data_IF_796313173840
#
_entry.id   IF_796313173840
#
_cell.length_a   1.000
_cell.length_b   1.000
_cell.length_c   1.000
_cell.angle_alpha   90.00
_cell.angle_beta   90.00
_cell.angle_gamma   90.00
#
_symmetry.space_group_name_H-M   'P 1'
#
loop_
_entity.id
_entity.type
_entity.pdbx_description
1 polymer ?
#
# COMPACT_ATOMS: atom_id res chain seq x y z
N UNK A 1 -10.09 -7.48 -21.69
CA UNK A 1 -9.42 -6.44 -21.75
C UNK A 1 -9.10 -6.57 -20.88
N UNK A 2 -7.50 -6.02 -20.34
CA UNK A 2 -7.11 -6.75 -19.01
C UNK A 2 -6.29 -5.16 -18.20
N UNK A 3 -7.22 -4.44 -17.81
CA UNK A 3 -7.41 -3.25 -17.48
C UNK A 3 -6.73 -3.09 -15.42
N UNK A 4 -5.56 -2.89 -15.96
CA UNK A 4 -4.46 -2.45 -14.51
C UNK A 4 -4.77 -2.66 -13.42
N UNK A 5 -4.03 -3.67 -12.61
CA UNK A 5 -3.81 -4.35 -10.95
C UNK A 5 -2.68 -4.07 -11.07
N UNK A 6 -2.14 -2.88 -11.02
CA UNK A 6 -0.50 -1.95 -10.96
C UNK A 6 -0.72 -1.22 -10.42
N UNK A 7 -0.05 -1.29 -9.20
CA UNK A 7 -0.38 -0.03 -8.04
C UNK A 7 -0.52 1.38 -8.99
N UNK A 8 -1.46 2.02 -8.66
CA UNK A 8 -2.44 3.40 -9.25
C UNK A 8 -1.60 4.22 -7.80
N UNK A 9 -0.39 4.67 -8.65
CA UNK A 9 -0.33 6.23 -7.96
C UNK A 9 -0.83 7.28 -8.29
N UNK A 10 -1.79 7.09 -9.25
CA UNK A 10 -2.73 7.80 -9.54
C UNK A 10 -3.77 7.89 -8.85
N UNK A 11 -4.72 8.80 -8.46
CA UNK A 11 -6.01 8.90 -8.36
C UNK A 11 -7.18 10.10 -8.71
N UNK A 12 -8.40 9.47 -9.47
CA UNK A 12 -9.18 10.23 -9.92
C UNK A 12 -9.45 11.93 -9.87
N UNK A 13 -9.17 12.68 -9.98
CA UNK A 13 -9.27 14.36 -9.51
C UNK A 13 -10.71 13.93 -9.19
N UNK A 14 -11.45 14.77 -7.39
CA UNK A 14 -12.70 14.76 -7.20
C UNK A 14 -13.20 15.92 -7.82
N UNK A 15 -12.54 16.83 -8.90
CA UNK A 15 -13.54 18.27 -9.59
C UNK A 15 -13.56 17.76 -11.25
N UNK A 16 -12.52 17.26 -11.50
CA UNK A 16 -12.07 16.98 -12.91
C UNK A 16 -12.23 15.54 -13.66
N UNK A 17 -12.72 15.01 -12.96
CA UNK A 17 -11.98 13.48 -12.88
C UNK A 17 -10.91 13.18 -13.46
N UNK A 18 -10.10 13.81 -14.25
CA UNK A 18 -8.93 13.49 -14.44
C UNK A 18 -8.15 12.34 -13.53
N UNK A 19 -6.96 11.38 -13.83
CA UNK A 19 -5.85 11.08 -13.07
C UNK A 19 -5.23 11.67 -12.70
N UNK A 20 -4.67 11.72 -11.86
CA UNK A 20 -3.39 12.65 -11.04
C UNK A 20 -2.54 11.84 -10.47
N UNK A 21 -1.05 11.98 -10.43
CA UNK A 21 -0.08 11.43 -9.91
C UNK A 21 0.08 12.20 -8.89
N UNK A 22 0.94 11.88 -7.86
CA UNK A 22 0.99 12.99 -6.32
C UNK A 22 3.14 12.75 -7.02
N UNK A 23 3.59 13.49 -6.90
CA UNK A 23 4.97 13.71 -7.09
C UNK A 23 5.94 12.99 -5.74
N UNK A 24 5.42 13.81 -5.14
CA UNK A 24 5.72 13.31 -3.32
C UNK A 24 4.81 12.69 -2.70
N UNK A 25 5.29 11.34 -2.22
CA UNK A 25 4.46 10.57 -1.63
C UNK A 25 4.17 10.77 -0.10
N UNK A 26 4.93 11.59 0.36
CA UNK A 26 4.38 11.85 1.86
C UNK A 26 3.47 13.01 1.96
N UNK A 27 3.24 14.31 1.07
CA UNK A 27 2.71 14.69 1.00
C UNK A 27 0.78 14.49 0.75
N UNK A 28 0.66 14.74 1.46
CA UNK A 28 -1.21 14.72 1.14
C UNK A 28 -1.81 15.76 0.16
N UNK A 29 -1.20 16.82 0.04
CA UNK A 29 -1.95 17.79 -0.65
C UNK A 29 -1.98 17.63 -1.81
N UNK A 30 -2.49 17.37 -2.54
CA UNK A 30 -2.13 17.13 -4.23
C UNK A 30 -3.21 18.20 -4.93
N UNK A 31 -2.27 18.97 -5.71
CA UNK A 31 -2.70 20.03 -7.00
C UNK A 31 -2.74 19.50 -7.89
N UNK A 32 -3.94 19.56 -8.30
CA UNK A 32 -4.95 18.97 -10.05
C UNK A 32 -4.42 20.09 -11.21
N UNK A 33 -3.15 19.73 -11.89
CA UNK A 33 -2.83 20.54 -12.96
C UNK A 33 -3.19 20.56 -14.19
N UNK A 34 -4.62 19.49 -14.42
CA UNK A 34 -5.46 19.64 -15.09
C UNK A 34 -6.92 20.91 -15.15
N UNK A 35 -6.97 20.98 -13.44
CA UNK A 35 -7.84 21.85 -13.27
C UNK A 35 -7.34 23.08 -13.66
N UNK A 36 -6.04 23.14 -12.66
CA UNK A 36 -5.37 24.44 -13.03
C UNK A 36 -4.97 24.86 -15.27
N UNK A 37 -4.84 24.12 -15.77
CA UNK A 37 -4.50 24.80 -16.86
C UNK A 37 -5.94 24.75 -17.84
N UNK A 38 -6.42 24.16 -17.75
CA UNK A 38 -8.18 23.65 -18.32
C UNK A 38 -9.17 25.17 -17.65
N UNK A 39 -9.20 25.23 -16.15
CA UNK A 39 -10.53 25.39 -15.53
C UNK A 39 -10.00 27.10 -15.40
N UNK A 40 -8.50 27.47 -15.26
CA UNK A 40 -8.21 28.87 -14.45
C UNK A 40 -7.93 28.29 -13.60
N UNK A 41 -8.80 27.75 -12.81
CA UNK A 41 -8.77 27.28 -10.89
C UNK A 41 -7.84 26.43 -10.26
N UNK A 42 -7.18 26.96 -9.50
CA UNK A 42 -6.28 25.56 -8.77
C UNK A 42 -7.09 24.95 -8.00
N UNK A 43 -7.34 23.59 -8.11
CA UNK A 43 -7.91 22.62 -7.68
C UNK A 43 -7.14 21.94 -6.66
N UNK A 44 -7.32 22.00 -5.34
CA UNK A 44 -6.40 20.95 -4.96
C UNK A 44 -7.29 19.70 -3.57
N UNK A 45 -6.49 18.69 -3.13
CA UNK A 45 -7.53 18.29 -2.77
C UNK A 45 -6.27 16.89 -1.41
N UNK A 46 -7.33 15.94 -0.93
CA UNK A 46 -6.41 14.97 0.03
C UNK A 46 -6.34 14.12 -1.04
N UNK A 47 -4.69 14.09 -0.89
CA UNK A 47 -4.37 12.26 -1.31
C UNK A 47 -5.12 10.81 -0.53
N UNK A 48 -5.68 11.17 0.98
CA UNK A 48 -6.12 9.93 1.71
C UNK A 48 -8.04 10.37 1.64
N UNK A 49 -8.56 11.12 1.77
CA UNK A 49 -10.00 11.12 1.76
C UNK A 49 -10.26 11.84 0.43
N UNK A 50 -9.40 11.69 -0.67
CA UNK A 50 -10.01 12.92 -2.01
C UNK A 50 -10.94 13.95 -1.46
N UNK A 51 -11.25 14.30 -0.35
CA UNK A 51 -12.07 16.04 -0.39
C UNK A 51 -11.50 17.18 -0.93
N UNK A 52 -11.73 18.19 -1.12
CA UNK A 52 -10.88 19.71 -1.20
C UNK A 52 -10.08 19.52 -0.42
N UNK A 53 -9.11 19.81 0.11
CA UNK A 53 -7.63 20.21 0.69
C UNK A 53 -8.21 21.18 1.88
N UNK A 54 -8.01 20.79 2.86
CA UNK A 54 -8.18 21.53 4.16
C UNK A 54 -7.38 21.49 5.48
N UNK A 55 -6.65 22.50 5.82
CA UNK A 55 -5.19 22.47 6.65
C UNK A 55 -4.36 23.56 5.94
N UNK A 56 -3.70 24.11 7.16
CA UNK A 56 -2.78 25.28 7.13
C UNK A 56 -1.80 24.85 6.84
N UNK A 57 -1.18 25.72 5.57
CA UNK A 57 0.51 25.89 4.92
C UNK A 57 0.93 24.43 4.07
N UNK A 58 1.72 25.03 3.10
CA UNK A 58 2.81 24.04 2.84
C UNK A 58 2.45 22.49 2.36
N UNK A 59 3.06 21.75 1.84
CA UNK A 59 3.31 20.13 2.18
C UNK A 59 2.96 19.95 3.04
N UNK A 60 1.48 18.84 3.93
CA UNK A 60 1.35 18.22 5.00
C UNK A 60 0.85 17.10 5.02
N UNK A 61 1.58 16.62 5.69
CA UNK A 61 1.20 14.95 6.33
C UNK A 61 0.12 14.76 6.91
N UNK A 62 -0.35 15.88 6.97
CA UNK A 62 -2.28 15.97 8.02
C UNK A 62 -2.99 17.08 7.38
N UNK A 63 -4.56 16.24 7.58
CA UNK A 63 -5.64 16.91 6.52
C UNK A 63 -6.40 16.78 7.44
N UNK A 64 -6.85 18.33 7.62
CA UNK A 64 -8.42 18.54 8.45
C UNK A 64 -9.49 18.49 8.25
N UNK A 65 -9.92 17.67 7.25
CA UNK A 65 -10.96 17.09 7.14
C UNK A 65 -11.38 16.00 8.20
N UNK A 66 -12.59 16.04 8.26
CA UNK A 66 -13.52 15.44 9.27
C UNK A 66 -13.14 14.04 8.71
N UNK A 67 -12.96 13.33 9.65
CA UNK A 67 -12.80 11.39 9.29
C UNK A 67 -11.55 11.53 8.47
N UNK A 68 -10.96 12.67 7.71
CA UNK A 68 -9.63 11.57 6.98
C UNK A 68 -8.69 11.01 7.67
N UNK A 69 -8.81 9.68 7.16
CA UNK A 69 -8.18 8.55 7.35
C UNK A 69 -7.34 7.87 5.86
N UNK A 70 -6.60 7.26 6.66
CA UNK A 70 -5.23 6.56 5.51
C UNK A 70 -6.18 5.36 5.04
N UNK A 71 -7.06 4.96 4.01
CA UNK A 71 -7.62 3.72 3.70
C UNK A 71 -6.85 2.93 3.43
N UNK A 72 -5.90 2.78 3.47
CA UNK A 72 -4.88 1.75 3.04
C UNK A 72 -4.46 1.01 4.68
N UNK A 73 -4.04 1.73 5.24
CA UNK A 73 -3.68 1.18 7.03
C UNK A 73 -5.73 0.62 7.39
N UNK A 74 -6.92 1.24 7.39
CA UNK A 74 -8.13 0.64 7.94
C UNK A 74 -8.14 -0.41 7.18
N UNK A 75 -8.14 -1.01 5.63
CA UNK A 75 -7.83 -2.17 4.91
C UNK A 75 -6.70 -3.35 5.70
N UNK A 76 -5.59 -2.44 6.04
CA UNK A 76 -4.93 -3.64 6.69
C UNK A 76 -5.23 -3.75 8.29
N UNK A 77 -5.85 -2.88 8.90
CA UNK A 77 -6.25 -3.34 10.52
C UNK A 77 -7.32 -4.26 10.25
N UNK A 78 -8.56 -4.05 9.34
CA UNK A 78 -9.71 -5.00 9.65
C UNK A 78 -9.56 -5.85 8.31
N UNK A 79 -8.93 -6.00 7.39
CA UNK A 79 -8.85 -7.32 6.14
C UNK A 79 -8.95 -8.71 7.29
N UNK A 80 -9.87 -9.48 6.29
CA UNK A 80 -10.45 -11.29 6.82
C UNK A 80 -8.90 -11.72 7.29
N UNK A 81 -8.82 -12.43 8.34
CA UNK A 81 -7.57 -13.53 8.60
C UNK A 81 -7.91 -15.12 7.37
N UNK A 82 -6.71 -15.30 7.27
CA UNK A 82 -6.76 -16.97 6.24
C UNK A 82 -5.40 -17.10 6.52
N UNK A 83 -5.71 -18.44 5.87
CA UNK A 83 -4.54 -19.87 6.39
C UNK A 83 -3.74 -19.51 4.82
N UNK A 84 -2.63 -19.41 4.89
CA UNK A 84 -1.97 -19.66 4.11
C UNK A 84 -1.53 -20.68 3.36
N UNK A 85 -2.28 -21.29 1.91
CA UNK A 85 -2.38 -22.48 0.98
C UNK A 85 -0.88 -23.05 1.08
N UNK A 86 -0.57 -24.37 1.25
CA UNK A 86 0.30 -24.74 0.96
C UNK A 86 1.63 -24.21 1.71
N UNK A 87 0.95 -24.15 3.55
CA UNK A 87 2.07 -23.71 4.35
C UNK A 87 0.83 -24.25 5.58
N UNK A 88 1.82 -24.40 6.53
CA UNK A 88 1.37 -24.40 8.12
C UNK A 88 1.05 -23.09 8.93
N UNK A 89 1.11 -22.09 8.17
CA UNK A 89 1.15 -20.82 8.80
C UNK A 89 -0.85 -20.28 8.90
N UNK A 90 -1.39 -19.99 10.17
CA UNK A 90 -2.67 -20.21 10.00
C UNK A 90 -3.10 -19.12 10.50
N UNK A 91 -4.20 -18.29 10.03
CA UNK A 91 -4.87 -17.00 11.00
C UNK A 91 -4.62 -15.63 10.29
N UNK A 92 -3.26 -15.26 9.00
CA UNK A 92 -2.45 -14.78 8.24
C UNK A 92 -4.03 -13.57 8.41
N UNK A 93 -3.44 -12.00 7.99
CA UNK A 93 -3.91 -10.95 7.40
C UNK A 93 -3.93 -11.50 6.04
N UNK A 94 -5.36 -11.35 5.59
CA UNK A 94 -5.79 -11.83 3.89
C UNK A 94 -4.93 -10.74 3.01
N UNK A 95 -4.62 -9.38 3.37
CA UNK A 95 -4.06 -8.98 2.51
C UNK A 95 -3.51 -7.76 3.63
N UNK A 96 -1.67 -7.53 2.48
CA UNK A 96 -0.42 -6.87 3.61
C UNK A 96 0.29 -5.81 2.75
N UNK A 97 0.71 -4.51 3.13
CA UNK A 97 1.70 -4.00 2.80
C UNK A 97 3.05 -4.50 2.14
N UNK A 98 3.52 -4.64 1.44
CA UNK A 98 5.22 -4.59 0.77
C UNK A 98 5.93 -4.55 1.63
N UNK A 99 6.80 -4.82 2.29
CA UNK A 99 7.46 -4.22 3.09
C UNK A 99 8.67 -3.25 2.76
N UNK A 100 8.83 -3.24 1.35
CA UNK A 100 9.59 -2.64 0.61
C UNK A 100 9.13 -0.89 0.32
N UNK A 101 8.15 -1.37 -0.58
CA UNK A 101 7.17 -0.15 -0.95
C UNK A 101 5.93 0.28 -0.90
N UNK A 102 5.51 -0.54 0.31
CA UNK A 102 4.19 -0.45 1.10
C UNK A 102 2.96 -0.77 0.20
N UNK A 103 3.01 -1.12 -1.07
CA UNK A 103 2.14 -1.79 -1.92
C UNK A 103 0.92 -2.67 -1.12
N UNK A 104 -0.37 -2.18 -1.04
CA UNK A 104 -1.12 -3.74 -0.81
C UNK A 104 -1.17 -4.66 -1.63
N UNK A 105 -0.95 -5.83 -1.27
CA UNK A 105 -1.17 -7.06 -2.26
C UNK A 105 -1.83 -8.25 -1.23
N UNK A 106 -2.78 -8.73 -2.01
CA UNK A 106 -3.93 -10.06 -1.46
C UNK A 106 -2.66 -11.14 -1.47
N UNK A 107 -3.27 -12.08 -0.87
CA UNK A 107 -2.40 -13.66 -0.88
C UNK A 107 -3.16 -14.53 -1.91
N UNK A 108 -2.84 -14.13 -3.20
CA UNK A 108 -3.52 -15.71 -4.15
C UNK A 108 -3.17 -17.08 -3.92
N UNK A 109 -1.61 -17.05 -4.06
CA UNK A 109 -0.81 -18.11 -4.27
C UNK A 109 -0.91 -19.37 -3.61
N UNK A 110 -0.66 -20.06 -3.80
CA UNK A 110 -0.17 -21.59 -2.92
C UNK A 110 1.17 -21.47 -2.43
N UNK A 111 2.17 -20.68 -2.40
CA UNK A 111 2.82 -20.21 -1.84
C UNK A 111 3.23 -19.21 -0.83
N UNK A 112 3.92 -19.05 0.17
CA UNK A 112 4.41 -17.95 0.80
C UNK A 112 4.74 -16.89 0.72
N UNK A 113 5.86 -16.93 -0.17
CA UNK A 113 6.21 -15.55 -1.01
C UNK A 113 5.96 -15.28 -1.84
N UNK A 114 5.67 -14.29 -1.58
CA UNK A 114 4.98 -13.15 -3.23
C UNK A 114 5.85 -12.30 -3.42
N UNK A 115 5.88 -12.23 -4.92
CA UNK A 115 6.73 -11.03 -5.64
C UNK A 115 6.02 -9.87 -6.07
N UNK A 116 6.60 -8.73 -5.39
CA UNK A 116 5.71 -7.26 -4.96
C UNK A 116 5.72 -6.70 -6.50
N UNK A 117 4.61 -6.57 -7.35
CA UNK A 117 4.22 -6.60 -8.31
C UNK A 117 4.68 -4.70 -8.83
N UNK A 118 5.32 -3.97 -7.78
CA UNK A 118 5.69 -2.91 -8.00
C UNK A 118 6.60 -2.78 -7.85
N UNK A 119 7.43 -3.25 -6.69
CA UNK A 119 9.07 -3.27 -6.54
C UNK A 119 10.41 -4.13 -7.26
N UNK A 120 9.18 -5.54 -7.94
CA UNK A 120 9.55 -6.66 -8.02
C UNK A 120 10.46 -7.32 -6.61
N UNK A 121 10.37 -7.28 -5.22
CA UNK A 121 10.92 -7.69 -4.33
C UNK A 121 9.57 -8.80 -3.63
N UNK A 122 10.70 -10.36 -3.63
CA UNK A 122 10.14 -11.26 -3.51
C UNK A 122 10.06 -11.34 -1.86
N UNK A 123 9.09 -11.12 -1.14
CA UNK A 123 8.83 -11.04 0.62
C UNK A 123 8.27 -12.13 0.83
N UNK A 124 8.15 -12.64 2.18
CA UNK A 124 7.31 -13.81 2.92
C UNK A 124 6.14 -12.89 3.28
N UNK A 125 5.37 -13.35 2.66
CA UNK A 125 3.58 -13.09 2.82
C UNK A 125 3.57 -12.96 4.63
N UNK A 126 4.32 -13.82 5.13
CA UNK A 126 3.32 -14.38 6.66
C UNK A 126 4.32 -13.34 7.72
N UNK A 127 5.71 -13.32 7.59
CA UNK A 127 6.80 -12.83 8.62
C UNK A 127 7.20 -11.25 7.96
N UNK A 128 7.11 -11.02 6.42
CA UNK A 128 7.05 -9.78 6.29
C UNK A 128 8.55 -9.49 5.83
N UNK A 129 10.01 -10.81 5.74
CA UNK A 129 10.85 -10.65 5.54
C UNK A 129 10.78 -10.72 4.22
N UNK A 130 12.04 -10.65 3.50
CA UNK A 130 12.90 -11.09 2.13
C UNK A 130 12.86 -12.01 1.66
N UNK A 131 12.53 -12.76 0.82
CA UNK A 131 12.45 -14.11 0.63
C UNK A 131 13.55 -14.81 1.31
N UNK A 132 14.77 -14.24 0.51
CA UNK A 132 16.28 -15.23 1.12
C UNK A 132 16.34 -14.99 2.52
N UNK A 133 16.05 -13.71 3.80
CA UNK A 133 15.94 -13.35 5.18
C UNK A 133 15.57 -14.66 5.77
N UNK A 134 13.85 -14.93 5.31
CA UNK A 134 12.79 -16.08 5.74
C UNK A 134 13.57 -17.64 5.31
N UNK A 135 14.28 -17.56 4.34
CA UNK A 135 14.91 -18.49 3.96
C UNK A 135 15.84 -19.38 4.61
N UNK A 136 17.04 -18.62 5.41
CA UNK A 136 17.78 -18.36 5.77
C UNK A 136 17.83 -18.58 6.76
N UNK A 137 16.51 -18.06 8.21
CA UNK A 137 16.44 -18.83 9.14
C UNK A 137 15.70 -20.18 9.22
N UNK A 138 15.42 -20.83 8.23
CA UNK A 138 14.92 -22.36 8.60
C UNK A 138 15.51 -22.88 7.43
N UNK A 139 16.36 -23.66 7.52
CA UNK A 139 16.83 -25.14 6.91
C UNK A 139 15.95 -26.19 7.18
N UNK A 140 15.57 -26.68 6.12
CA UNK A 140 14.66 -28.68 5.33
C UNK A 140 13.13 -28.21 5.07
N UNK A 141 12.52 -26.88 5.56
CA UNK A 141 11.11 -26.68 5.14
C UNK A 141 10.67 -25.29 5.00
N UNK A 142 11.24 -24.71 4.42
CA UNK A 142 11.09 -22.91 4.18
C UNK A 142 10.13 -22.64 3.73
N UNK A 143 9.09 -23.86 2.40
CA UNK A 143 8.01 -23.06 2.16
C UNK A 143 7.05 -23.59 2.97
N UNK A 144 6.86 -24.02 4.10
CA UNK A 144 6.10 -24.26 5.68
C UNK A 144 5.76 -23.78 6.44
N UNK A 145 7.19 -23.60 6.64
CA UNK A 145 6.95 -22.54 7.72
C UNK A 145 7.79 -21.44 7.83
N UNK A 146 8.09 -20.81 8.90
CA UNK A 146 9.23 -19.55 8.93
C UNK A 146 9.49 -19.46 10.31
N UNK A 147 10.83 -19.06 10.14
CA UNK A 147 11.65 -19.29 11.71
C UNK A 147 10.97 -18.39 12.55
N UNK A 148 10.89 -16.96 12.19
CA UNK A 148 10.51 -15.28 12.95
C UNK A 148 8.50 -16.10 12.84
N UNK A 149 7.84 -15.76 14.37
CA UNK A 149 6.19 -15.58 13.94
C UNK A 149 5.69 -15.48 12.93
N UNK A 150 4.23 -15.16 13.06
CA UNK A 150 3.67 -14.81 11.59
C UNK A 150 3.37 -13.47 12.31
N UNK A 151 4.04 -12.19 11.07
CA UNK A 151 3.87 -10.89 11.23
C UNK A 151 2.55 -10.34 12.29
N UNK A 152 2.46 -9.30 13.13
CA UNK A 152 1.06 -8.54 13.68
C UNK A 152 0.95 -8.10 12.02
N UNK A 153 -0.67 -7.75 12.27
CA UNK A 153 -1.30 -6.51 11.20
C UNK A 153 -0.03 -5.24 11.41
N UNK A 154 0.01 -4.34 10.22
CA UNK A 154 0.80 -3.30 9.90
C UNK A 154 0.04 -2.29 10.16
N UNK A 155 0.59 -1.50 10.89
CA UNK A 155 0.09 0.01 11.83
C UNK A 155 0.29 1.01 10.98
N UNK A 156 1.78 0.81 10.17
CA UNK A 156 2.13 1.36 9.18
C UNK A 156 2.57 0.68 7.56
N UNK A 157 2.60 1.96 6.42
CA UNK A 157 3.38 1.61 5.45
C UNK A 157 4.30 2.22 5.45
N UNK A 158 5.40 1.83 4.65
CA UNK A 158 6.91 2.46 4.19
C UNK A 158 6.44 3.67 3.02
N UNK A 159 7.17 4.47 3.21
CA UNK A 159 7.21 5.14 2.04
C UNK A 159 8.61 4.59 1.13
N UNK A 160 8.13 4.54 -0.53
CA UNK A 160 9.08 3.87 -1.23
C UNK A 160 10.15 5.08 -1.55
N UNK A 161 11.03 4.52 -1.29
CA UNK A 161 12.54 6.04 -1.90
C UNK A 161 12.71 4.74 -3.69
N UNK A 162 12.54 5.02 -4.05
CA UNK A 162 13.05 5.22 -5.87
C UNK A 162 14.27 5.50 -5.76
N UNK A 163 15.48 4.87 -5.61
CA UNK A 163 17.23 5.22 -5.89
C UNK A 163 17.16 5.28 -6.88
#
# INVERSE_FOLDING_TARGET
MFAAKFYHNFKECPNCKSFVERRDLKNLRVVCILCHSLKGETFEFCWQCLKPWKGTGAPSERCDNEGCKNQSLEVLANCKLKDLPGSEIKSCPSIRACPTCGRLIEHMEKCKYVNCPQCHVEFCFACLETARNCQASKSGAWFKFCAKSLAPRQAEIPVWSQK
#
